data_IF_065837935786
#
_entry.id   IF_065837935786
#
_cell.length_a   1.000
_cell.length_b   1.000
_cell.length_c   1.000
_cell.angle_alpha   90.00
_cell.angle_beta   90.00
_cell.angle_gamma   90.00
#
_symmetry.space_group_name_H-M   'P 1'
#
loop_
_entity.id
_entity.type
_entity.pdbx_description
1 polymer ?
#
# COMPACT_ATOMS: atom_id res chain seq x y z
N UNK A 1 -1.03 -43.79 -18.01
CA UNK A 1 -1.09 -44.22 -16.53
C UNK A 1 -0.93 -45.46 -16.10
N UNK A 2 0.11 -46.01 -15.80
CA UNK A 2 0.38 -47.56 -15.65
C UNK A 2 -0.56 -47.87 -14.41
N UNK A 3 -1.49 -48.63 -15.10
CA UNK A 3 -2.23 -49.81 -14.14
C UNK A 3 -2.09 -50.26 -13.01
N UNK A 4 -0.99 -50.29 -13.06
CA UNK A 4 -0.24 -51.22 -11.70
C UNK A 4 -0.45 -50.54 -10.28
N UNK A 5 -0.26 -48.61 -10.50
CA UNK A 5 -0.05 -47.72 -9.34
C UNK A 5 -1.40 -47.85 -8.70
N UNK A 6 -2.55 -47.74 -9.73
CA UNK A 6 -3.91 -47.51 -9.60
C UNK A 6 -4.74 -48.19 -9.13
N UNK A 7 -5.74 -48.44 -8.66
CA UNK A 7 -6.80 -49.33 -8.22
C UNK A 7 -7.92 -48.81 -9.87
N UNK A 8 -9.21 -49.49 -9.52
CA UNK A 8 -10.01 -49.84 -10.54
C UNK A 8 -11.16 -48.24 -10.12
N UNK A 9 -10.68 -48.04 -8.89
CA UNK A 9 -11.66 -46.31 -8.94
C UNK A 9 -10.91 -45.22 -8.89
N UNK A 10 -9.22 -45.62 -9.51
CA UNK A 10 -8.18 -44.44 -9.75
C UNK A 10 -7.65 -43.82 -8.27
N UNK A 11 -7.50 -44.52 -7.61
CA UNK A 11 -7.58 -44.49 -5.90
C UNK A 11 -5.75 -45.50 -5.99
N UNK A 12 -4.61 -45.15 -5.20
CA UNK A 12 -3.47 -45.86 -5.01
C UNK A 12 -3.53 -47.24 -4.51
N UNK A 13 -3.13 -47.77 -4.87
CA UNK A 13 -3.14 -49.36 -4.43
C UNK A 13 -2.28 -49.39 -3.40
N UNK A 14 -2.25 -50.71 -2.21
CA UNK A 14 -2.02 -50.16 -1.29
C UNK A 14 -0.47 -50.72 -0.76
N UNK A 15 -0.07 -51.25 -2.09
CA UNK A 15 1.08 -52.04 -2.57
C UNK A 15 2.02 -50.63 -3.01
N UNK A 16 1.16 -49.81 -3.70
CA UNK A 16 1.82 -48.57 -4.09
C UNK A 16 1.82 -47.45 -2.74
N UNK A 17 1.22 -47.34 -2.04
CA UNK A 17 1.13 -46.86 -0.45
C UNK A 17 2.59 -47.53 0.44
N UNK A 18 2.63 -48.86 0.20
CA UNK A 18 3.82 -49.28 0.83
C UNK A 18 5.16 -48.91 0.03
N UNK A 19 5.44 -49.26 -1.25
CA UNK A 19 6.49 -48.42 -2.05
C UNK A 19 6.83 -47.49 -1.85
N UNK A 20 5.99 -46.61 -1.80
CA UNK A 20 5.78 -44.49 -1.45
C UNK A 20 6.40 -44.32 -0.40
N UNK A 21 5.94 -44.67 1.13
CA UNK A 21 6.58 -44.89 2.11
C UNK A 21 8.16 -45.25 2.85
N UNK A 22 8.41 -46.58 2.03
CA UNK A 22 9.89 -46.73 1.68
C UNK A 22 10.46 -46.50 0.73
N UNK A 23 10.30 -45.61 -0.08
CA UNK A 23 11.07 -44.22 -1.04
C UNK A 23 11.84 -46.00 -1.70
N UNK A 24 10.64 -46.68 -2.77
CA UNK A 24 10.96 -47.88 -3.14
C UNK A 24 11.12 -47.93 -4.92
N UNK A 25 10.21 -46.90 -5.39
CA UNK A 25 9.64 -45.97 -6.47
C UNK A 25 10.90 -45.65 -7.22
N UNK A 26 10.47 -45.73 -8.48
CA UNK A 26 11.53 -44.82 -9.68
C UNK A 26 10.68 -43.64 -9.45
N UNK A 27 11.78 -42.56 -10.00
CA UNK A 27 11.31 -41.05 -9.53
C UNK A 27 10.58 -40.52 -10.74
N UNK A 28 9.97 -41.30 -11.54
CA UNK A 28 8.86 -41.28 -12.84
C UNK A 28 7.95 -41.54 -11.74
N UNK A 29 7.50 -42.60 -11.21
CA UNK A 29 6.51 -43.66 -10.80
C UNK A 29 6.43 -42.49 -9.33
N UNK A 30 7.61 -41.76 -8.80
CA UNK A 30 7.63 -41.08 -7.68
C UNK A 30 6.49 -39.64 -8.00
N UNK A 31 6.72 -39.08 -8.50
CA UNK A 31 6.07 -38.13 -9.39
C UNK A 31 4.80 -38.02 -9.68
N UNK A 32 4.69 -38.73 -10.64
CA UNK A 32 3.00 -38.90 -10.64
C UNK A 32 1.97 -39.66 -9.55
N UNK A 33 3.09 -40.07 -8.37
CA UNK A 33 2.19 -40.61 -7.39
C UNK A 33 1.79 -39.35 -6.60
N UNK A 34 3.01 -38.36 -6.49
CA UNK A 34 2.41 -37.54 -5.40
C UNK A 34 1.89 -35.90 -5.91
N UNK A 35 1.87 -35.94 -7.31
CA UNK A 35 0.72 -35.36 -8.17
C UNK A 35 -0.99 -35.28 -7.63
N UNK A 36 -0.95 -36.77 -8.14
CA UNK A 36 -2.22 -38.10 -7.76
C UNK A 36 -2.52 -37.40 -5.95
N UNK A 37 -1.87 -37.15 -4.93
CA UNK A 37 -1.79 -37.18 -3.70
C UNK A 37 -1.84 -35.65 -3.56
N UNK A 38 -1.59 -34.86 -4.30
CA UNK A 38 -1.95 -32.97 -4.37
C UNK A 38 -3.36 -32.95 -4.55
N UNK A 39 -4.04 -33.85 -5.49
CA UNK A 39 -5.11 -33.55 -5.88
C UNK A 39 -6.60 -34.36 -5.82
N UNK A 40 -5.64 -35.56 -4.53
CA UNK A 40 -7.27 -36.44 -3.91
C UNK A 40 -6.67 -36.63 -2.53
N UNK A 41 -7.36 -36.10 -1.79
CA UNK A 41 -7.67 -35.93 -0.41
C UNK A 41 -8.07 -37.20 0.33
N UNK A 42 -8.19 -38.34 -0.27
CA UNK A 42 -8.61 -39.61 0.14
C UNK A 42 -6.77 -40.27 0.26
N UNK A 43 -6.00 -40.46 -0.96
CA UNK A 43 -4.87 -41.07 -1.08
C UNK A 43 -3.59 -40.05 -0.17
N UNK A 44 -4.21 -38.97 0.13
CA UNK A 44 -3.34 -38.35 1.18
C UNK A 44 -3.23 -38.43 2.68
N UNK A 45 -5.07 -39.23 2.86
CA UNK A 45 -5.20 -39.25 4.05
C UNK A 45 -4.88 -40.89 4.77
N UNK A 46 -4.70 -41.64 3.84
CA UNK A 46 -4.73 -43.35 3.68
C UNK A 46 -2.60 -43.20 3.86
N UNK A 47 -2.27 -42.20 3.12
CA UNK A 47 -0.74 -41.98 3.33
C UNK A 47 -0.33 -41.88 4.52
N UNK A 48 -0.75 -40.25 4.75
CA UNK A 48 -0.42 -40.17 5.72
C UNK A 48 -0.39 -41.24 7.27
N UNK A 49 -1.68 -41.82 7.63
CA UNK A 49 -2.11 -43.16 8.50
C UNK A 49 -1.64 -44.44 8.40
N UNK A 50 -0.82 -44.58 7.14
CA UNK A 50 0.37 -45.47 6.42
C UNK A 50 1.50 -45.37 7.72
N UNK A 51 1.64 -44.49 8.88
CA UNK A 51 2.70 -43.96 9.58
C UNK A 51 1.79 -44.10 10.92
N UNK A 52 3.42 -45.35 11.33
CA UNK A 52 2.84 -45.37 12.99
C UNK A 52 3.38 -44.24 13.66
N UNK A 53 2.35 -44.64 14.75
CA UNK A 53 3.16 -43.02 15.85
C UNK A 53 4.16 -42.73 16.14
N UNK A 54 4.61 -44.30 16.83
CA UNK A 54 6.36 -44.59 16.71
C UNK A 54 7.55 -44.20 15.72
N UNK A 55 7.19 -44.34 14.80
CA UNK A 55 8.00 -43.74 13.57
C UNK A 55 7.62 -42.25 13.38
N UNK A 56 6.91 -41.33 13.94
CA UNK A 56 7.04 -40.17 14.16
C UNK A 56 7.97 -39.53 14.73
N UNK A 57 8.35 -38.42 14.20
CA UNK A 57 9.81 -37.72 15.41
C UNK A 57 8.63 -36.82 15.78
N UNK A 58 9.05 -37.21 17.43
CA UNK A 58 8.12 -35.97 18.50
C UNK A 58 8.71 -34.57 18.18
N UNK A 59 7.79 -33.73 17.66
CA UNK A 59 7.75 -32.14 18.00
C UNK A 59 8.28 -31.38 18.34
N UNK A 60 9.36 -30.44 18.23
CA UNK A 60 10.30 -29.76 18.98
C UNK A 60 9.56 -29.35 19.90
N UNK A 61 10.01 -28.93 21.17
CA UNK A 61 9.14 -27.64 21.98
C UNK A 61 8.99 -26.13 21.59
N UNK A 62 7.44 -25.98 21.10
CA UNK A 62 7.02 -25.01 20.66
C UNK A 62 7.10 -24.47 19.27
N UNK A 63 7.06 -25.90 18.65
CA UNK A 63 7.28 -25.93 17.23
C UNK A 63 5.53 -25.25 16.82
N UNK A 64 4.48 -25.99 17.77
CA UNK A 64 3.49 -25.83 17.11
C UNK A 64 3.00 -24.14 17.36
N UNK A 65 3.53 -23.37 17.91
CA UNK A 65 3.78 -21.79 18.40
C UNK A 65 4.00 -21.28 17.26
N UNK A 66 5.73 -21.53 17.08
CA UNK A 66 6.29 -20.53 15.98
C UNK A 66 5.38 -20.82 15.06
N UNK A 67 5.13 -22.06 14.71
CA UNK A 67 4.42 -22.54 13.21
C UNK A 67 2.71 -21.42 12.99
N UNK A 68 2.16 -21.47 13.82
CA UNK A 68 1.13 -20.52 13.97
C UNK A 68 1.22 -18.92 14.47
N UNK A 69 2.12 -18.70 14.55
CA UNK A 69 2.92 -17.32 14.45
C UNK A 69 3.04 -16.70 12.70
N UNK A 70 4.13 -17.83 12.27
CA UNK A 70 4.44 -17.22 11.30
C UNK A 70 3.01 -17.12 10.39
N UNK A 71 1.90 -18.42 10.28
CA UNK A 71 1.27 -18.32 9.21
C UNK A 71 0.10 -17.19 9.39
N UNK A 72 -0.02 -16.81 11.57
CA UNK A 72 -0.71 -15.41 11.30
C UNK A 72 0.07 -14.03 10.70
N UNK A 73 1.59 -14.10 10.85
CA UNK A 73 2.00 -12.94 10.18
C UNK A 73 1.72 -13.13 8.73
N UNK A 74 1.63 -13.72 8.31
CA UNK A 74 1.48 -14.13 6.40
C UNK A 74 0.14 -13.24 6.15
N UNK A 75 -0.87 -13.99 7.25
CA UNK A 75 -2.50 -13.22 7.40
C UNK A 75 -2.17 -11.52 7.18
N UNK A 76 -1.83 -11.68 8.34
CA UNK A 76 -1.77 -10.06 8.41
C UNK A 76 -0.86 -8.88 7.77
N UNK A 77 0.28 -9.51 6.38
CA UNK A 77 0.39 -8.56 5.60
C UNK A 77 -0.47 -8.20 4.44
N UNK A 78 -1.54 -9.72 4.25
CA UNK A 78 -2.49 -9.37 3.45
C UNK A 78 -3.41 -8.62 4.05
N UNK A 79 -4.01 -8.17 5.14
CA UNK A 79 -4.49 -7.19 5.68
C UNK A 79 -4.04 -6.04 5.23
N UNK A 80 -3.13 -5.28 5.78
CA UNK A 80 -2.14 -4.30 5.50
C UNK A 80 -2.04 -4.06 3.98
N UNK A 81 -1.74 -4.71 2.88
CA UNK A 81 -2.03 -4.63 1.43
C UNK A 81 -3.53 -4.11 1.20
N UNK A 82 -4.44 -4.96 1.40
CA UNK A 82 -6.05 -4.67 1.44
C UNK A 82 -6.56 -3.08 1.53
N UNK A 83 -5.98 -2.74 3.07
CA UNK A 83 -6.41 -1.14 3.92
C UNK A 83 -5.52 -0.21 2.93
N UNK A 84 -4.24 -0.44 2.33
CA UNK A 84 -3.69 0.32 1.48
C UNK A 84 -4.51 0.65 0.18
N UNK A 85 -4.77 -0.26 -0.44
CA UNK A 85 -5.97 -0.07 -1.64
C UNK A 85 -6.99 0.81 -1.75
N UNK A 86 -7.69 0.29 -0.52
CA UNK A 86 -8.80 0.79 0.26
C UNK A 86 -8.67 2.46 0.52
N UNK A 87 -7.44 2.76 1.22
CA UNK A 87 -6.81 4.37 1.41
C UNK A 87 -7.16 4.87 -0.08
N UNK A 88 -6.32 4.28 -1.14
CA UNK A 88 -6.08 5.02 -2.43
C UNK A 88 -7.36 4.92 -2.64
N UNK A 89 -8.04 4.04 -2.79
CA UNK A 89 -9.20 4.04 -4.02
C UNK A 89 -10.22 5.28 -3.36
N UNK A 90 -10.26 5.47 -2.63
CA UNK A 90 -10.87 6.56 -1.18
C UNK A 90 -10.17 7.68 -1.81
N UNK A 91 -9.03 8.03 -1.40
CA UNK A 91 -8.43 9.38 -1.74
C UNK A 91 -8.38 9.77 -3.70
N UNK A 92 -8.72 8.64 -4.53
CA UNK A 92 -8.80 8.67 -5.66
C UNK A 92 -10.46 8.97 -5.84
N UNK A 93 -11.03 8.54 -5.18
CA UNK A 93 -12.44 8.79 -5.23
C UNK A 93 -12.88 10.35 -4.68
N UNK A 94 -12.21 10.43 -3.40
CA UNK A 94 -12.22 12.01 -3.48
C UNK A 94 -11.97 13.01 -4.34
N UNK A 95 -10.52 12.66 -4.61
CA UNK A 95 -9.96 13.77 -5.79
C UNK A 95 -10.68 14.22 -6.73
N UNK A 96 -11.43 12.55 -7.39
CA UNK A 96 -12.46 12.81 -8.38
C UNK A 96 -13.60 13.84 -7.94
N UNK A 97 -13.98 13.40 -6.93
CA UNK A 97 -15.33 14.14 -6.61
C UNK A 97 -14.79 15.95 -6.37
N UNK A 98 -13.88 16.13 -5.97
CA UNK A 98 -13.55 17.08 -5.99
C UNK A 98 -13.35 18.27 -7.06
N UNK A 99 -12.88 17.55 -8.31
CA UNK A 99 -12.49 18.28 -9.45
C UNK A 99 -13.68 18.23 -10.47
N UNK A 100 -14.66 17.39 -9.96
CA UNK A 100 -15.94 17.56 -11.05
C UNK A 100 -17.44 18.15 -10.39
N UNK A 101 -16.78 18.22 -9.37
CA UNK A 101 -18.34 19.28 -8.39
C UNK A 101 -17.73 20.27 -7.67
N UNK A 102 -17.02 21.20 -8.50
CA UNK A 102 -16.19 22.27 -8.84
C UNK A 102 -15.81 23.00 -7.10
N UNK A 103 -15.54 21.61 -6.37
CA UNK A 103 -15.17 21.81 -4.94
C UNK A 103 -13.80 22.82 -5.29
N UNK A 104 -12.78 22.71 -5.86
CA UNK A 104 -11.63 23.62 -5.68
C UNK A 104 -12.35 25.18 -5.86
N UNK A 105 -13.35 25.11 -6.55
CA UNK A 105 -13.60 26.62 -7.28
C UNK A 105 -14.27 27.03 -5.40
N UNK A 106 -15.12 26.38 -5.02
CA UNK A 106 -15.75 26.88 -3.68
C UNK A 106 -14.07 26.98 -2.52
N UNK A 107 -12.85 26.19 -2.75
CA UNK A 107 -12.30 26.09 -1.77
C UNK A 107 -10.58 27.59 -1.97
N UNK A 108 -10.96 27.87 -3.58
CA UNK A 108 -10.10 29.04 -3.65
C UNK A 108 -10.63 30.00 -3.59
N UNK A 109 -12.40 30.63 -3.61
CA UNK A 109 -13.26 31.07 -3.44
C UNK A 109 -12.64 31.51 -1.65
N UNK A 110 -12.26 30.91 -0.83
CA UNK A 110 -12.74 30.75 0.76
C UNK A 110 -11.34 31.45 0.85
N UNK A 111 -9.89 30.82 0.25
CA UNK A 111 -8.69 31.38 0.30
C UNK A 111 -8.50 32.78 -0.09
N UNK A 112 -9.29 33.32 -1.26
CA UNK A 112 -9.44 34.65 -1.97
C UNK A 112 -9.89 35.73 -1.21
N UNK A 113 -11.39 35.24 0.02
CA UNK A 113 -11.49 36.01 0.81
C UNK A 113 -10.57 36.53 2.05
N UNK A 114 -9.45 36.08 2.19
CA UNK A 114 -8.22 36.20 3.10
C UNK A 114 -7.33 37.04 2.59
N UNK A 115 -7.33 37.45 1.65
CA UNK A 115 -6.82 39.08 0.83
C UNK A 115 -7.25 40.14 1.44
N UNK A 116 -6.72 40.68 2.71
CA UNK A 116 -7.00 41.78 2.84
C UNK A 116 -7.44 42.96 2.04
N UNK A 117 -7.97 43.52 1.58
CA UNK A 117 -8.23 44.71 0.71
C UNK A 117 -6.76 45.13 1.13
N UNK A 118 -5.96 45.78 0.37
CA UNK A 118 -4.39 46.95 0.37
C UNK A 118 -5.08 47.88 0.78
N UNK A 119 -5.21 48.30 2.37
CA UNK A 119 -5.32 49.69 3.09
C UNK A 119 -5.65 50.47 1.85
N UNK A 120 -6.66 51.19 1.66
CA UNK A 120 -6.51 52.79 0.68
C UNK A 120 -5.37 53.86 1.20
N UNK A 121 -5.83 54.16 3.03
CA UNK A 121 -4.82 54.53 3.61
C UNK A 121 -3.16 54.51 3.65
N UNK A 122 -3.03 53.53 3.14
CA UNK A 122 -1.23 53.45 2.79
C UNK A 122 -1.46 54.10 1.76
N UNK A 123 -1.99 53.56 0.60
CA UNK A 123 -2.19 54.64 -0.86
C UNK A 123 -1.78 55.68 -0.51
N UNK A 124 -3.08 56.46 0.01
CA UNK A 124 -2.99 58.15 0.12
C UNK A 124 -1.52 58.68 0.91
N UNK A 125 -1.42 57.62 2.18
CA UNK A 125 -0.21 57.96 2.75
C UNK A 125 0.83 58.46 2.22
N UNK A 126 1.11 57.38 1.34
CA UNK A 126 2.45 57.62 0.13
C UNK A 126 2.13 58.83 -0.61
N UNK A 127 0.96 58.79 -1.44
CA UNK A 127 0.53 60.13 -1.90
C UNK A 127 0.51 61.51 -1.79
N UNK A 128 0.51 61.66 -0.18
CA UNK A 128 0.34 62.77 0.60
C UNK A 128 2.08 62.90 0.94
N UNK A 129 2.63 61.82 1.23
CA UNK A 129 4.31 61.83 1.14
C UNK A 129 5.11 62.76 -0.09
N UNK A 130 5.04 62.27 -0.89
CA UNK A 130 5.01 62.43 -2.28
C UNK A 130 4.82 63.56 -2.53
N UNK A 131 3.51 64.46 -2.48
CA UNK A 131 3.18 65.59 -2.53
C UNK A 131 4.23 66.43 -2.03
N UNK A 132 4.41 66.17 0.17
CA UNK A 132 5.20 67.07 0.37
C UNK A 132 6.98 66.94 0.47
N UNK A 133 7.21 65.64 0.09
CA UNK A 133 8.44 65.29 -0.68
C UNK A 133 8.84 66.64 -2.01
N UNK A 134 7.69 66.56 -2.69
CA UNK A 134 8.34 67.67 -4.18
C UNK A 134 7.85 68.89 -3.99
N UNK A 135 6.52 69.14 -2.86
CA UNK A 135 7.03 70.67 -2.09
C UNK A 135 8.26 71.26 -1.39
N UNK A 136 9.04 70.50 -0.65
CA UNK A 136 10.52 70.71 -0.57
C UNK A 136 11.46 71.06 -1.30
N UNK A 137 11.20 69.90 -2.12
CA UNK A 137 12.42 70.00 -3.26
C UNK A 137 11.97 71.40 -3.70
N UNK A 138 11.04 72.10 -4.42
CA UNK A 138 10.65 73.16 -5.01
C UNK A 138 10.96 74.21 -3.62
N UNK A 139 10.52 74.25 -2.79
CA UNK A 139 11.05 75.26 -1.48
C UNK A 139 12.60 75.61 -1.90
N UNK A 140 13.22 74.16 -1.96
CA UNK A 140 14.93 73.88 -1.76
C UNK A 140 15.58 74.87 -2.84
N UNK A 141 14.82 74.53 -4.13
CA UNK A 141 15.54 75.05 -5.55
C UNK A 141 14.96 76.61 -5.53
N UNK A 142 14.32 77.25 -5.10
CA UNK A 142 13.92 78.68 -4.91
C UNK A 142 14.61 79.07 -4.07
N UNK A 143 14.74 78.52 -2.81
CA UNK A 143 15.93 79.29 -2.03
C UNK A 143 17.29 78.88 -2.30
N UNK A 144 17.70 77.85 -3.12
CA UNK A 144 19.06 77.86 -3.63
C UNK A 144 19.20 78.64 -5.01
N UNK A 145 18.10 79.21 -5.67
CA UNK A 145 18.34 80.41 -6.71
C UNK A 145 18.46 81.48 -6.26
N UNK A 146 17.75 82.06 -5.27
CA UNK A 146 17.84 83.42 -4.18
C UNK A 146 19.24 83.66 -3.53
N UNK A 147 20.21 82.48 -3.51
CA UNK A 147 21.41 82.70 -3.01
C UNK A 147 22.62 83.30 -3.86
N UNK A 148 22.49 81.92 -4.96
CA UNK A 148 22.82 82.28 -6.33
C UNK A 148 23.09 83.87 -7.05
N UNK A 149 21.74 84.42 -6.41
CA UNK A 149 21.62 86.36 -7.07
C UNK A 149 21.86 87.16 -5.82
N UNK A 150 22.76 86.96 -5.55
CA UNK A 150 23.61 87.87 -4.19
C UNK A 150 24.73 87.52 -4.18
#
# INVERSE_FOLDING_TARGET
>A
MNNRLFDKEGHLTEETLTKLKFDILGDEEMIDILEHISDCQMCAGEFADSFKEDELAEAPLGFQEKVQIKIKSKRQSKIQFRFYCVKVAVAASVALVLVFSNGLNSLVNTATNHVRPLDSRIVDSVNVNLNNFSEKIIKLEVFNNDQEKK
#
